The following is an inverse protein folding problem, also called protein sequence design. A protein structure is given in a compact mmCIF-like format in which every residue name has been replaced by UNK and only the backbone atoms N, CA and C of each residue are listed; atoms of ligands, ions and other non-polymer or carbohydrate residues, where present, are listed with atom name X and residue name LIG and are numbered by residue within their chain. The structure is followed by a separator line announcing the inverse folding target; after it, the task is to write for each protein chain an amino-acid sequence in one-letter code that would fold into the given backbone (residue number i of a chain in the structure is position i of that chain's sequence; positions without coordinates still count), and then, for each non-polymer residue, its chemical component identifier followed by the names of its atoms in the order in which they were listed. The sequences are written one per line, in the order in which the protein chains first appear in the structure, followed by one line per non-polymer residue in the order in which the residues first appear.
data_IF_770844680169
#
_entry.id   IF_770844680169
#
_cell.length_a   1.000
_cell.length_b   1.000
_cell.length_c   1.000
_cell.angle_alpha   90.00
_cell.angle_beta   90.00
_cell.angle_gamma   90.00
#
_symmetry.space_group_name_H-M   'P 1'
#
loop_
_entity.id
_entity.type
_entity.pdbx_description
1 polymer ?
#
# COMPACT_ATOMS: atom_id res chain seq x y z
N UNK A 1 -26.98 46.38 1.96
CA UNK A 1 -25.90 46.21 1.86
C UNK A 1 -25.43 45.20 3.24
N UNK A 2 -25.88 45.15 4.08
CA UNK A 2 -25.90 44.50 5.87
C UNK A 2 -26.25 42.86 5.86
N UNK A 3 -27.42 42.51 5.01
CA UNK A 3 -27.81 41.40 4.89
C UNK A 3 -26.91 40.32 4.27
N UNK A 4 -26.24 40.94 2.91
CA UNK A 4 -25.53 40.15 2.31
C UNK A 4 -24.23 39.71 2.90
N UNK A 5 -23.34 40.50 4.08
CA UNK A 5 -22.38 40.47 4.10
C UNK A 5 -22.32 39.20 5.09
N UNK A 6 -23.81 39.35 5.83
CA UNK A 6 -23.85 38.50 7.16
C UNK A 6 -24.28 37.22 6.47
N UNK A 7 -25.14 37.02 5.29
CA UNK A 7 -25.17 35.63 4.35
C UNK A 7 -23.72 34.90 4.41
N UNK A 8 -23.26 35.96 3.62
CA UNK A 8 -21.81 35.15 3.00
C UNK A 8 -20.92 34.87 3.71
N UNK A 9 -20.68 35.82 4.92
CA UNK A 9 -19.87 35.08 6.61
C UNK A 9 -20.53 34.10 7.12
N UNK A 10 -21.88 33.81 7.09
CA UNK A 10 -22.34 32.62 7.17
C UNK A 10 -22.30 30.91 6.94
N UNK A 11 -22.54 31.35 5.11
CA UNK A 11 -22.31 29.98 4.70
C UNK A 11 -20.39 29.86 4.63
N UNK A 12 -19.43 30.86 4.47
CA UNK A 12 -18.00 30.70 4.31
C UNK A 12 -17.62 30.02 6.08
N UNK A 13 -18.27 30.13 6.82
CA UNK A 13 -18.25 29.87 8.50
C UNK A 13 -18.87 27.90 8.34
N UNK A 14 -20.01 28.07 7.94
CA UNK A 14 -20.70 26.59 7.46
C UNK A 14 -19.57 26.28 6.68
N UNK A 15 -19.61 26.18 5.62
CA UNK A 15 -18.63 25.28 4.44
C UNK A 15 -16.96 25.09 5.32
N UNK A 16 -16.35 26.01 5.82
CA UNK A 16 -15.44 25.59 6.95
C UNK A 16 -15.59 24.79 7.94
N UNK A 17 -16.31 24.65 8.89
CA UNK A 17 -16.74 23.42 9.57
C UNK A 17 -17.19 22.29 9.29
N UNK A 18 -17.94 22.28 8.08
CA UNK A 18 -18.11 21.44 7.27
C UNK A 18 -17.06 20.33 6.78
N UNK A 19 -15.90 21.04 6.29
CA UNK A 19 -15.02 20.34 5.43
C UNK A 19 -13.69 19.85 6.45
N UNK A 20 -13.68 20.40 7.46
CA UNK A 20 -12.55 20.24 8.69
C UNK A 20 -13.15 18.69 9.16
N UNK A 21 -14.51 18.97 9.59
CA UNK A 21 -15.05 17.32 10.45
C UNK A 21 -15.27 16.29 9.09
N UNK A 22 -15.29 16.27 7.67
CA UNK A 22 -14.94 15.20 7.04
C UNK A 22 -13.75 15.24 6.49
N UNK A 23 -12.58 16.20 6.94
CA UNK A 23 -10.87 16.23 6.60
C UNK A 23 -10.79 14.68 7.35
N UNK A 24 -11.15 15.34 8.74
CA UNK A 24 -10.56 14.73 10.38
C UNK A 24 -11.29 12.92 10.02
N UNK A 25 -12.16 13.01 9.70
CA UNK A 25 -13.31 11.61 9.17
C UNK A 25 -12.40 10.79 7.88
N UNK A 26 -11.88 11.45 7.02
CA UNK A 26 -11.00 11.04 5.72
C UNK A 26 -9.30 10.34 6.56
N UNK A 27 -8.83 10.97 7.33
CA UNK A 27 -8.03 10.76 7.38
C UNK A 27 -7.78 9.92 8.78
N UNK A 28 -9.03 9.70 9.74
CA UNK A 28 -8.89 8.72 10.19
C UNK A 28 -9.11 7.18 9.88
N UNK A 29 -9.94 7.63 8.79
CA UNK A 29 -9.98 5.86 7.38
C UNK A 29 -9.09 5.48 7.18
N UNK A 30 -8.33 6.81 6.39
CA UNK A 30 -6.85 6.27 5.94
C UNK A 30 -5.99 5.91 6.33
N UNK A 31 -6.11 6.54 7.87
CA UNK A 31 -4.72 5.53 8.73
C UNK A 31 -5.61 4.13 8.97
N UNK A 32 -6.48 3.98 9.58
CA UNK A 32 -6.84 3.02 9.86
C UNK A 32 -6.75 1.61 8.74
N UNK A 33 -7.12 2.16 7.28
CA UNK A 33 -7.09 1.61 5.92
C UNK A 33 -5.23 1.12 5.83
N UNK A 34 -4.71 2.08 6.32
CA UNK A 34 -2.82 1.64 5.60
C UNK A 34 -2.71 1.16 6.85
N UNK A 35 -2.85 0.43 7.89
CA UNK A 35 -2.46 -0.40 8.64
C UNK A 35 -2.96 -1.19 8.43
N UNK A 36 -3.78 -2.04 7.74
CA UNK A 36 -4.32 -2.96 7.36
C UNK A 36 -3.90 -3.18 5.70
N UNK A 37 -3.46 -2.25 5.38
CA UNK A 37 -2.75 -2.33 3.84
C UNK A 37 -1.29 -3.04 4.35
N UNK A 38 -0.80 -2.22 5.46
CA UNK A 38 0.63 -2.48 5.58
C UNK A 38 0.58 -3.92 6.39
N UNK A 39 -0.35 -4.46 7.13
CA UNK A 39 -0.49 -5.78 7.74
C UNK A 39 -0.44 -6.67 6.45
N UNK A 40 -1.43 -6.43 5.24
CA UNK A 40 -1.71 -7.24 3.94
C UNK A 40 -0.26 -7.57 3.14
N UNK A 41 0.37 -6.45 3.26
CA UNK A 41 1.20 -5.97 2.23
C UNK A 41 2.51 -6.92 3.05
N UNK A 42 2.53 -6.84 4.29
CA UNK A 42 3.45 -7.76 5.29
C UNK A 42 3.06 -8.97 4.79
N UNK A 43 1.86 -9.88 5.07
CA UNK A 43 2.00 -10.83 5.06
C UNK A 43 2.14 -11.52 3.59
N UNK A 44 2.25 -10.76 2.30
CA UNK A 44 2.70 -11.02 1.10
C UNK A 44 3.91 -11.03 1.23
N UNK A 45 4.84 -10.50 1.76
CA UNK A 45 6.49 -10.12 1.44
C UNK A 45 6.37 -11.74 2.67
N UNK A 46 5.73 -11.98 3.43
CA UNK A 46 6.35 -12.89 4.32
C UNK A 46 5.90 -14.43 3.70
N UNK A 47 4.77 -14.20 2.78
CA UNK A 47 4.71 -15.49 1.95
C UNK A 47 5.09 -15.73 1.09
N UNK A 48 6.24 -14.46 0.72
CA UNK A 48 7.49 -14.98 -0.12
C UNK A 48 8.40 -15.70 0.19
N UNK A 49 7.99 -16.32 1.19
CA UNK A 49 9.82 -17.08 1.44
C UNK A 49 9.46 -18.09 1.45
N UNK A 50 8.68 -19.03 1.33
CA UNK A 50 7.82 -20.25 1.79
C UNK A 50 7.42 -20.68 -0.36
N UNK A 51 6.94 -19.45 -0.60
CA UNK A 51 6.62 -19.42 -2.47
C UNK A 51 7.77 -19.04 -3.29
N UNK A 52 8.88 -18.35 -2.76
CA UNK A 52 10.25 -18.13 -3.73
C UNK A 52 10.31 -19.63 -4.59
N UNK A 53 10.51 -20.34 -3.57
CA UNK A 53 10.91 -21.94 -4.40
C UNK A 53 10.27 -22.26 -5.64
N UNK A 54 8.41 -22.31 -5.50
CA UNK A 54 7.50 -22.24 -6.69
C UNK A 54 7.68 -21.01 -7.62
N UNK A 55 8.29 -20.06 -7.46
CA UNK A 55 8.54 -19.14 -8.41
C UNK A 55 9.73 -18.89 -9.25
N UNK A 56 10.46 -19.14 -8.39
CA UNK A 56 11.80 -20.09 -9.42
C UNK A 56 11.63 -21.23 -9.82
N UNK A 57 10.90 -22.00 -9.63
CA UNK A 57 10.68 -23.22 -10.39
C UNK A 57 9.60 -22.61 -11.74
N UNK A 58 8.73 -21.77 -11.13
CA UNK A 58 7.69 -21.25 -12.36
C UNK A 58 8.68 -20.74 -13.63
N UNK A 59 9.89 -19.64 -13.28
CA UNK A 59 10.20 -19.01 -14.16
C UNK A 59 11.20 -20.01 -14.70
N UNK A 60 11.78 -20.92 -14.36
CA UNK A 60 13.23 -21.46 -14.78
C UNK A 60 12.58 -23.04 -15.54
N UNK A 61 11.40 -23.57 -15.37
CA UNK A 61 11.12 -24.93 -15.50
C UNK A 61 9.80 -25.04 -16.08
N UNK A 62 9.04 -23.48 -16.74
CA UNK A 62 7.72 -23.43 -17.36
C UNK A 62 6.44 -23.56 -16.76
N UNK A 63 6.68 -23.32 -15.40
CA UNK A 63 5.69 -23.66 -14.60
C UNK A 63 4.72 -22.33 -14.51
N UNK A 64 3.82 -22.72 -13.58
CA UNK A 64 2.75 -21.51 -13.51
C UNK A 64 2.96 -20.50 -13.53
N UNK A 65 2.56 -20.05 -14.90
CA UNK A 65 2.28 -18.39 -15.15
C UNK A 65 1.31 -17.60 -14.59
N UNK A 66 0.58 -17.87 -13.51
CA UNK A 66 -0.03 -17.04 -12.43
C UNK A 66 0.97 -16.85 -11.56
N UNK A 67 2.16 -17.62 -10.97
CA UNK A 67 2.67 -17.30 -9.99
C UNK A 67 3.78 -16.40 -10.02
N UNK A 68 4.50 -16.58 -11.51
CA UNK A 68 5.12 -15.33 -12.07
C UNK A 68 4.32 -14.08 -12.35
N UNK A 69 3.57 -14.18 -12.98
CA UNK A 69 2.90 -12.83 -12.57
C UNK A 69 2.54 -11.94 -11.90
N UNK A 70 1.98 -12.58 -10.58
CA UNK A 70 1.64 -12.12 -9.28
C UNK A 70 2.50 -11.37 -8.88
N UNK A 71 4.35 -12.20 -9.09
CA UNK A 71 5.60 -11.43 -8.17
C UNK A 71 5.92 -10.44 -9.28
N UNK A 72 5.76 -10.03 -10.46
CA UNK A 72 6.44 -9.83 -11.24
C UNK A 72 6.56 -7.86 -11.03
N UNK A 73 4.94 -7.61 -10.82
CA UNK A 73 5.10 -6.18 -10.16
C UNK A 73 5.66 -6.00 -8.47
N UNK A 74 5.96 -6.78 -8.05
CA UNK A 74 6.96 -6.51 -6.42
C UNK A 74 8.58 -6.73 -7.33
N UNK A 75 8.85 -7.58 -8.05
CA UNK A 75 10.15 -7.91 -8.59
C UNK A 75 10.62 -6.56 -8.94
N UNK A 76 9.57 -5.63 -9.70
CA UNK A 76 9.55 -4.20 -10.50
C UNK A 76 10.11 -3.35 -9.44
N UNK A 77 8.85 -3.48 -8.51
CA UNK A 77 9.26 -2.52 -6.87
C UNK A 77 10.25 -2.92 -6.46
N UNK A 78 10.98 -3.68 -5.76
CA UNK A 78 12.33 -4.26 -5.64
C UNK A 78 13.10 -3.46 -6.56
N UNK A 79 13.69 -3.59 -7.50
CA UNK A 79 14.19 -2.97 -8.93
C UNK A 79 14.10 -1.23 -8.56
N UNK A 80 13.26 -1.11 -8.31
CA UNK A 80 12.71 0.31 -8.09
C UNK A 80 13.15 1.42 -6.91
N UNK A 81 13.15 0.23 -5.42
CA UNK A 81 13.32 0.31 -4.22
C UNK A 81 14.73 -0.78 -4.17
N UNK A 82 16.00 0.17 -4.36
CA UNK A 82 17.31 -1.00 -3.81
C UNK A 82 17.43 -1.47 -2.45
N UNK A 83 17.07 -0.69 -1.22
CA UNK A 83 16.76 -1.46 0.06
C UNK A 83 15.58 -2.07 0.30
N UNK A 84 14.50 -1.89 -0.36
CA UNK A 84 14.15 -2.85 -0.48
C UNK A 84 14.09 -4.80 -1.26
N UNK A 85 14.82 -4.62 -2.38
CA UNK A 85 15.14 -5.60 -2.99
C UNK A 85 16.10 -6.03 -2.18
N UNK A 86 17.33 -5.59 -1.56
CA UNK A 86 18.39 -6.08 -0.85
C UNK A 86 17.66 -6.86 0.41
N UNK A 87 16.75 -6.28 1.25
CA UNK A 87 15.71 -7.03 2.42
C UNK A 87 14.97 -8.45 1.84
N UNK A 88 14.45 -7.62 0.89
CA UNK A 88 13.86 -9.38 0.74
C UNK A 88 14.81 -9.95 0.33
N UNK A 89 16.05 -9.87 -0.63
CA UNK A 89 16.81 -10.75 -0.75
C UNK A 89 17.50 -11.85 0.16
N UNK A 90 17.58 -10.55 1.13
CA UNK A 90 18.34 -11.06 2.37
C UNK A 90 16.99 -12.17 3.45
N UNK A 91 15.80 -11.88 3.64
CA UNK A 91 14.86 -12.35 3.56
C UNK A 91 14.65 -13.84 3.42
N UNK A 92 14.91 -13.75 2.08
CA UNK A 92 14.71 -15.05 1.39
C UNK A 92 16.06 -16.10 1.32
N UNK A 93 17.19 -15.21 1.56
CA UNK A 93 18.53 -16.08 1.55
C UNK A 93 18.26 -17.15 3.25
N UNK A 94 17.54 -15.84 4.15
CA UNK A 94 17.50 -16.48 5.84
C UNK A 94 16.68 -18.24 5.73
N UNK A 95 15.61 -18.14 5.00
CA UNK A 95 15.07 -18.97 4.53
C UNK A 95 15.20 -20.30 3.98
N UNK A 96 16.81 -19.69 2.82
CA UNK A 96 17.24 -21.15 2.04
C UNK A 96 18.09 -22.06 3.12
N UNK A 97 19.11 -20.97 3.70
CA UNK A 97 20.15 -21.99 5.10
C UNK A 97 19.11 -22.42 6.20
#
# INVERSE_FOLDING_TARGET
MSLLEQTESRDVSVEETSNDAEQDSVLGYLIASAEQMVIVFGLYILSIGPMYWTWIEAKHVDGSHFIAAFYEPLWKLAGWIPPLGEWVNWYVCLWIY
#
